data_IF_652470661364
#
_entry.id   IF_652470661364
#
_cell.length_a   1.000
_cell.length_b   1.000
_cell.length_c   1.000
_cell.angle_alpha   90.00
_cell.angle_beta   90.00
_cell.angle_gamma   90.00
#
_symmetry.space_group_name_H-M   'P 1'
#
loop_
_entity.id
_entity.type
_entity.pdbx_description
1 polymer ?
#
# COMPACT_ATOMS: atom_id res chain seq x y z
N UNK A 1 -6.00 4.93 6.38
CA UNK A 1 -5.90 3.18 6.43
C UNK A 1 -4.59 2.74 7.44
N UNK A 2 -5.21 2.53 8.64
CA UNK A 2 -4.85 2.03 10.09
C UNK A 2 -3.80 1.61 9.53
N UNK A 3 -3.45 0.45 8.71
CA UNK A 3 -2.50 -0.47 8.31
C UNK A 3 -0.66 0.15 7.68
N UNK A 4 -1.25 1.78 7.15
CA UNK A 4 -0.10 2.46 6.97
C UNK A 4 0.51 3.24 7.90
N UNK A 5 -0.13 3.77 9.55
CA UNK A 5 0.09 4.21 10.36
C UNK A 5 0.58 3.67 11.65
N UNK A 6 0.63 2.67 11.54
CA UNK A 6 1.30 1.62 12.57
C UNK A 6 2.57 1.35 12.00
N UNK A 7 3.47 1.22 13.27
CA UNK A 7 5.38 1.35 13.33
C UNK A 7 5.19 -0.19 12.69
N UNK A 8 3.96 -1.01 13.29
CA UNK A 8 4.41 -2.22 13.33
C UNK A 8 4.42 -3.41 12.00
N UNK A 9 4.17 -2.44 10.73
CA UNK A 9 4.40 -2.93 9.53
C UNK A 9 5.20 -2.25 8.47
N UNK A 10 6.21 -1.83 9.12
CA UNK A 10 7.23 -0.09 8.39
C UNK A 10 7.73 -1.07 7.16
N UNK A 11 8.23 -2.15 7.72
CA UNK A 11 9.18 -2.86 7.01
C UNK A 11 8.65 -3.75 5.93
N UNK A 12 7.39 -3.94 5.98
CA UNK A 12 6.64 -4.45 4.86
C UNK A 12 5.60 -3.81 3.96
N UNK A 13 5.29 -2.59 4.57
CA UNK A 13 4.61 -1.44 3.78
C UNK A 13 4.91 -0.48 4.30
N UNK A 14 4.67 0.67 3.90
CA UNK A 14 5.19 2.12 4.31
C UNK A 14 4.40 3.08 3.23
N UNK A 15 4.19 4.50 3.69
CA UNK A 15 4.29 5.74 3.05
C UNK A 15 5.90 6.00 2.83
N UNK A 16 6.05 6.38 1.53
CA UNK A 16 7.31 7.35 1.08
C UNK A 16 7.03 8.78 1.72
N UNK A 17 8.56 9.03 2.00
CA UNK A 17 8.74 10.54 3.01
C UNK A 17 7.39 11.28 2.53
N UNK A 18 7.34 11.45 1.38
CA UNK A 18 6.12 12.49 1.05
C UNK A 18 5.25 12.55 1.25
N UNK A 19 4.32 11.20 1.75
CA UNK A 19 2.73 10.76 1.88
C UNK A 19 1.66 10.75 1.12
N UNK A 20 2.76 10.94 -0.13
CA UNK A 20 1.52 11.15 -1.38
C UNK A 20 1.68 9.32 -2.12
N UNK A 21 2.18 8.25 -1.69
CA UNK A 21 2.32 7.22 -2.36
C UNK A 21 2.52 6.12 -1.33
N UNK A 22 2.40 4.97 -1.02
CA UNK A 22 3.15 3.97 -0.31
C UNK A 22 3.60 2.85 -0.89
N UNK A 23 4.20 1.88 -1.09
CA UNK A 23 5.70 0.93 -1.29
C UNK A 23 5.14 -0.27 -0.64
N UNK A 24 4.80 -1.22 -1.40
CA UNK A 24 5.13 -2.77 -0.42
C UNK A 24 6.47 -3.00 -0.90
N UNK A 25 6.99 -3.57 0.20
CA UNK A 25 8.84 -4.06 0.10
C UNK A 25 8.67 -5.77 0.04
N UNK A 26 7.96 -6.53 0.85
CA UNK A 26 8.09 -7.71 1.39
C UNK A 26 6.97 -8.20 1.53
N UNK A 27 6.63 -8.49 -0.20
CA UNK A 27 5.67 -8.70 -0.72
C UNK A 27 4.94 -10.45 -0.31
N UNK A 28 6.11 -11.23 -0.13
CA UNK A 28 5.87 -12.40 0.68
C UNK A 28 5.16 -12.38 1.75
N UNK A 29 5.83 -11.71 3.39
CA UNK A 29 5.71 -11.27 4.70
C UNK A 29 4.26 -10.55 4.35
N UNK A 30 4.49 -9.54 3.27
CA UNK A 30 2.84 -8.95 3.08
C UNK A 30 1.03 -10.03 3.06
N UNK A 31 1.64 -10.71 2.39
CA UNK A 31 0.84 -11.78 1.92
C UNK A 31 0.49 -12.60 3.23
N UNK A 32 1.17 -13.25 3.62
CA UNK A 32 0.98 -13.79 4.87
C UNK A 32 0.86 -13.40 6.56
N UNK A 33 0.72 -11.61 6.62
CA UNK A 33 0.71 -11.50 7.98
C UNK A 33 -0.55 -10.22 7.44
N UNK A 34 -0.25 -9.45 7.25
CA UNK A 34 -1.16 -8.20 6.58
C UNK A 34 -2.08 -8.91 5.97
N UNK A 35 -1.91 -9.70 4.51
CA UNK A 35 -3.48 -9.47 3.84
C UNK A 35 -4.64 -10.26 5.02
N UNK A 36 -4.20 -11.34 5.40
CA UNK A 36 -5.06 -12.37 6.69
C UNK A 36 -5.67 -10.84 7.67
N UNK A 37 -4.72 -10.39 8.50
CA UNK A 37 -5.65 -9.22 9.82
C UNK A 37 -6.41 -8.16 8.86
N UNK A 38 -5.76 -7.62 7.79
CA UNK A 38 -6.56 -6.02 7.11
C UNK A 38 -7.63 -6.68 6.45
N UNK A 39 -7.55 -7.85 5.43
CA UNK A 39 -8.18 -8.16 3.96
C UNK A 39 -8.48 -9.69 3.52
N UNK A 40 -8.88 -10.38 5.20
CA UNK A 40 -9.41 -11.19 4.94
C UNK A 40 -8.70 -12.60 4.33
N UNK A 41 -7.27 -12.26 4.15
CA UNK A 41 -6.73 -13.50 3.84
C UNK A 41 -6.79 -13.78 2.19
N UNK A 42 -7.53 -12.16 1.51
CA UNK A 42 -7.35 -11.85 0.17
C UNK A 42 -5.91 -12.17 -0.66
N UNK A 43 -5.98 -13.08 -1.24
CA UNK A 43 -4.38 -13.06 -2.05
C UNK A 43 -3.84 -11.92 -3.11
N UNK A 44 -2.71 -11.92 -2.68
CA UNK A 44 -1.80 -10.50 -3.09
C UNK A 44 -2.23 -9.78 -4.56
N UNK A 45 -2.40 -10.86 -5.51
CA UNK A 45 -3.08 -10.74 -6.84
C UNK A 45 -4.57 -9.88 -6.22
N UNK A 46 -5.45 -10.80 -5.81
CA UNK A 46 -6.79 -9.95 -5.71
C UNK A 46 -6.73 -8.41 -5.13
N UNK A 47 -5.76 -8.26 -4.13
CA UNK A 47 -5.59 -7.25 -3.30
C UNK A 47 -4.96 -6.07 -4.49
N UNK A 48 -3.70 -6.52 -5.42
CA UNK A 48 -3.78 -5.30 -6.37
C UNK A 48 -4.67 -5.18 -7.13
N UNK A 49 -5.59 -5.84 -7.85
CA UNK A 49 -6.65 -5.86 -8.35
C UNK A 49 -7.79 -4.57 -7.79
N UNK A 50 -7.90 -4.84 -6.56
CA UNK A 50 -8.66 -3.68 -5.57
C UNK A 50 -8.30 -2.65 -5.74
N UNK A 51 -6.92 -2.59 -5.63
CA UNK A 51 -5.76 -1.04 -5.80
C UNK A 51 -6.34 -0.56 -7.25
N UNK A 52 -6.01 -1.34 -8.30
CA UNK A 52 -6.19 -0.64 -9.36
C UNK A 52 -7.48 -0.59 -10.00
N UNK A 53 -8.99 -1.06 -9.45
CA UNK A 53 -10.36 -0.73 -9.01
C UNK A 53 -10.44 0.74 -8.85
N UNK A 54 -9.86 0.53 -7.41
CA UNK A 54 -9.99 1.81 -6.55
C UNK A 54 -8.95 2.88 -7.22
N UNK A 55 -8.54 3.01 -8.11
CA UNK A 55 -7.80 4.21 -8.98
C UNK A 55 -6.38 4.18 -8.75
N UNK A 56 -6.00 3.18 -7.66
CA UNK A 56 -4.54 3.25 -7.17
C UNK A 56 -3.50 3.25 -9.23
N UNK A 57 -2.45 3.44 -8.78
CA UNK A 57 -2.26 3.84 -10.21
C UNK A 57 -0.14 2.88 -9.55
N UNK A 58 0.14 2.25 -10.00
CA UNK A 58 1.38 1.56 -9.92
C UNK A 58 2.27 2.31 -10.59
N UNK A 59 3.52 2.65 -9.75
CA UNK A 59 4.84 3.49 -10.81
C UNK A 59 5.58 2.79 -10.87
N UNK A 60 5.81 3.03 -12.58
CA UNK A 60 6.78 1.76 -13.26
C UNK A 60 8.00 2.22 -13.27
N UNK A 61 8.30 3.51 -13.09
CA UNK A 61 9.80 3.90 -13.46
C UNK A 61 10.22 5.15 -12.13
N UNK A 62 11.60 5.04 -12.79
CA UNK A 62 12.35 5.97 -11.48
C UNK A 62 12.63 6.14 -9.98
N UNK A 63 13.02 6.35 -8.96
CA UNK A 63 13.09 5.98 -7.98
C UNK A 63 12.07 5.52 -6.75
N UNK A 64 10.95 6.05 -6.93
CA UNK A 64 9.53 5.24 -6.72
C UNK A 64 9.18 4.03 -7.44
N UNK A 65 9.69 3.56 -8.26
CA UNK A 65 9.52 2.28 -9.00
C UNK A 65 9.11 0.97 -8.05
N UNK A 66 7.61 1.15 -7.80
CA UNK A 66 6.86 -0.23 -7.27
C UNK A 66 6.38 0.54 -5.80
N UNK A 67 5.75 1.66 -6.25
CA UNK A 67 4.61 2.51 -4.98
C UNK A 67 4.00 2.41 -5.43
N UNK A 68 2.04 2.43 -5.19
CA UNK A 68 1.32 2.97 -5.21
C UNK A 68 0.91 3.99 -5.58
N UNK A 69 0.76 4.89 -6.16
CA UNK A 69 -0.11 6.51 -6.01
C UNK A 69 -1.74 6.58 -6.43
N UNK A 70 -2.22 7.05 -5.48
CA UNK A 70 -3.82 7.77 -5.83
C UNK A 70 -3.77 9.22 -5.00
N UNK A 71 -4.32 10.22 -6.13
CA UNK A 71 -4.42 11.59 -5.58
C UNK A 71 -5.15 12.01 -4.25
N UNK A 72 -6.32 11.15 -4.09
CA UNK A 72 -7.16 11.41 -3.10
C UNK A 72 -6.51 10.69 -1.75
N UNK A 73 -5.34 9.60 -2.21
CA UNK A 73 -5.24 8.51 -0.76
C UNK A 73 -3.49 9.88 -0.44
N UNK A 74 -3.38 10.36 0.64
CA UNK A 74 -2.71 10.84 1.29
C UNK A 74 -2.86 10.71 2.82
N UNK A 75 -1.41 10.38 3.25
CA UNK A 75 -1.37 10.74 4.38
C UNK A 75 -1.66 11.44 5.53
N UNK A 76 -1.16 12.23 5.21
CA UNK A 76 -1.78 13.94 5.90
C UNK A 76 -3.45 14.27 5.96
N UNK A 77 -4.10 13.78 4.84
CA UNK A 77 -5.19 14.42 4.36
C UNK A 77 -6.23 13.24 4.24
N UNK A 78 -6.82 12.48 5.59
CA UNK A 78 -7.31 11.17 5.71
C UNK A 78 -9.32 11.27 5.03
N UNK A 79 -9.35 12.86 5.06
CA UNK A 79 -10.72 13.08 4.12
C UNK A 79 -10.88 13.55 2.74
N UNK A 80 -10.10 13.31 2.28
CA UNK A 80 -9.99 13.55 0.47
C UNK A 80 -10.34 12.16 0.12
#
# INVERSE_FOLDING_TARGET
MEILTSDDHADTISWLPHGRSFIIYKKKTFAATVLPEFFKATKFTSFTRKLNRWGFTRVTRGPEMGSYYHRQFLRDSPEL
#
